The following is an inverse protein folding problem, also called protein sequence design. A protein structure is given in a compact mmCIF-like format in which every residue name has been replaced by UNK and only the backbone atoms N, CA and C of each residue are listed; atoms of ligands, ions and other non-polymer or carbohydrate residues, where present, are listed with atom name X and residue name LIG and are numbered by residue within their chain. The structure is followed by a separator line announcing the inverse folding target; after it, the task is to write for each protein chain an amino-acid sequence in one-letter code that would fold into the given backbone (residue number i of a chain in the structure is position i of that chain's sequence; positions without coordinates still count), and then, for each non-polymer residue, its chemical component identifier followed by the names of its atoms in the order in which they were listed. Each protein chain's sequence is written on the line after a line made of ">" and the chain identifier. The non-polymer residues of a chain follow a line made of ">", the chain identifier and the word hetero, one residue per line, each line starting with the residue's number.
data_IF_718492598887
#
_entry.id   IF_718492598887
#
_cell.length_a   1.000
_cell.length_b   1.000
_cell.length_c   1.000
_cell.angle_alpha   90.00
_cell.angle_beta   90.00
_cell.angle_gamma   90.00
#
_symmetry.space_group_name_H-M   'P 1'
#
loop_
_entity.id
_entity.type
_entity.pdbx_description
1 polymer ?
#
# COMPACT_ATOMS: atom_id res chain seq x y z
N UNK A 1 -3.98 13.95 3.89
CA UNK A 1 -5.14 14.38 2.66
C UNK A 1 -6.45 14.07 3.43
N UNK A 2 -7.59 15.12 3.30
CA UNK A 2 -8.61 14.82 3.39
C UNK A 2 -9.73 14.46 2.91
N UNK A 3 -10.19 12.95 3.03
CA UNK A 3 -10.96 12.38 1.69
C UNK A 3 -12.20 13.14 1.54
N UNK A 4 -12.99 14.04 2.57
CA UNK A 4 -14.31 14.40 2.72
C UNK A 4 -14.33 15.65 1.12
N UNK A 5 -12.86 16.12 1.18
CA UNK A 5 -12.77 17.02 0.17
C UNK A 5 -13.15 16.56 -1.37
N UNK A 6 -13.14 15.71 -1.75
CA UNK A 6 -13.21 15.42 -3.31
C UNK A 6 -11.98 15.42 -3.55
N UNK A 7 -11.15 16.67 -3.35
CA UNK A 7 -10.48 16.99 -4.11
C UNK A 7 -8.88 16.66 -4.58
N UNK A 8 -8.37 15.88 -5.42
CA UNK A 8 -6.94 14.60 -5.58
C UNK A 8 -6.35 15.42 -6.37
N UNK A 9 -5.35 16.13 -6.15
CA UNK A 9 -4.03 16.49 -6.75
C UNK A 9 -2.73 15.71 -6.90
N UNK A 10 -1.73 15.75 -7.58
CA UNK A 10 -0.68 14.98 -7.27
C UNK A 10 0.29 15.73 -5.89
N UNK A 11 0.12 16.77 -6.08
CA UNK A 11 0.96 17.64 -4.89
C UNK A 11 0.02 16.71 -3.34
N UNK A 12 -1.13 16.84 -3.23
CA UNK A 12 -1.78 16.46 -2.44
C UNK A 12 -1.24 14.81 -1.86
N UNK A 13 -1.05 14.23 -2.96
CA UNK A 13 -0.86 12.55 -2.88
C UNK A 13 0.61 12.69 -2.48
N UNK A 14 1.28 13.07 -3.17
CA UNK A 14 2.89 13.44 -2.47
C UNK A 14 3.07 13.67 -1.46
N UNK A 15 2.76 14.92 -0.48
CA UNK A 15 2.80 15.38 0.72
C UNK A 15 1.89 13.90 1.32
N UNK A 16 0.96 12.82 0.82
CA UNK A 16 0.74 12.10 2.07
C UNK A 16 1.62 10.78 1.91
N UNK A 17 2.38 10.77 0.45
CA UNK A 17 3.08 9.75 0.44
C UNK A 17 4.79 9.38 1.16
N UNK A 18 4.57 11.24 1.46
CA UNK A 18 6.10 11.36 2.11
C UNK A 18 5.46 11.34 3.51
N UNK A 19 4.61 11.26 4.20
CA UNK A 19 4.23 10.51 5.85
C UNK A 19 4.28 9.04 5.73
N UNK A 20 3.68 8.50 4.53
CA UNK A 20 3.77 6.93 4.94
C UNK A 20 4.91 6.61 4.78
N UNK A 21 6.00 7.25 4.15
CA UNK A 21 7.08 6.90 4.17
C UNK A 21 7.98 6.92 5.64
N UNK A 22 7.51 7.93 6.19
CA UNK A 22 8.20 7.93 7.30
C UNK A 22 7.69 7.24 8.53
N UNK A 23 6.29 6.60 8.50
CA UNK A 23 5.84 5.84 9.07
C UNK A 23 6.20 4.43 9.01
N UNK A 24 6.88 4.20 7.01
CA UNK A 24 7.25 2.77 7.25
C UNK A 24 8.66 2.95 7.75
N UNK A 25 9.26 3.38 8.03
CA UNK A 25 10.58 4.05 8.08
C UNK A 25 10.89 3.46 9.77
N UNK A 26 9.96 3.92 10.35
CA UNK A 26 10.09 4.24 12.24
C UNK A 26 9.45 2.57 12.14
N UNK A 27 8.49 2.20 11.60
CA UNK A 27 7.77 0.75 11.91
C UNK A 27 9.03 -0.35 11.60
N UNK A 28 9.67 -0.01 10.52
CA UNK A 28 10.99 -1.13 10.39
C UNK A 28 12.19 -0.74 11.22
N UNK A 29 12.00 0.28 11.91
CA UNK A 29 13.18 0.59 12.68
C UNK A 29 12.69 -0.02 14.10
N UNK A 30 11.71 -0.11 14.30
CA UNK A 30 10.84 -0.72 15.93
C UNK A 30 10.80 -2.21 15.89
N UNK A 31 10.93 -2.54 14.48
CA UNK A 31 10.92 -4.46 14.14
C UNK A 31 12.34 -4.48 14.14
N UNK A 32 13.04 -3.86 13.75
CA UNK A 32 14.21 -4.31 13.85
C UNK A 32 15.12 -4.64 15.07
N UNK A 33 14.33 -4.12 16.09
CA UNK A 33 14.81 -4.01 17.97
C UNK A 33 14.62 -5.87 18.29
N UNK A 34 13.53 -6.95 17.48
CA UNK A 34 13.30 -8.16 17.83
C UNK A 34 14.11 -9.15 16.93
N UNK A 35 13.83 -10.35 17.98
CA UNK A 35 14.01 -11.68 16.41
C UNK A 35 13.85 -11.82 15.83
N UNK A 36 13.75 -12.75 14.84
CA UNK A 36 13.05 -13.13 13.38
C UNK A 36 11.36 -13.40 13.73
N UNK A 37 11.88 -14.12 14.98
CA UNK A 37 10.68 -15.20 15.68
C UNK A 37 9.95 -15.97 14.69
N UNK A 38 10.45 -16.74 13.81
CA UNK A 38 9.98 -16.90 13.08
C UNK A 38 9.04 -18.28 13.59
N UNK A 39 8.71 -18.81 14.66
CA UNK A 39 7.87 -19.46 14.87
C UNK A 39 6.39 -18.72 15.05
N UNK A 40 6.23 -17.65 15.03
CA UNK A 40 5.15 -16.58 14.60
C UNK A 40 4.29 -16.55 13.56
N UNK A 41 5.05 -17.08 12.37
CA UNK A 41 4.57 -16.98 11.02
C UNK A 41 4.35 -18.22 10.80
N UNK A 42 4.70 -19.58 11.82
CA UNK A 42 4.45 -21.32 11.05
C UNK A 42 3.14 -21.09 11.64
N UNK A 43 2.76 -22.17 11.08
CA UNK A 43 1.43 -22.52 10.97
C UNK A 43 0.93 -23.32 12.23
N UNK A 44 -0.20 -23.30 13.19
CA UNK A 44 -0.30 -24.12 14.18
C UNK A 44 0.65 -24.68 15.00
N UNK A 45 1.94 -23.68 15.26
CA UNK A 45 2.99 -23.81 16.41
C UNK A 45 2.08 -23.44 17.91
N UNK A 46 1.40 -22.39 18.04
CA UNK A 46 0.88 -21.94 19.63
C UNK A 46 -0.46 -22.62 19.71
N UNK A 47 -1.25 -23.25 18.40
CA UNK A 47 -2.05 -24.56 18.80
C UNK A 47 -3.16 -23.63 19.41
N UNK A 48 -4.10 -22.85 19.18
CA UNK A 48 -4.80 -21.54 19.13
C UNK A 48 -6.59 -22.95 18.64
N UNK A 49 -7.15 -22.76 20.02
CA UNK A 49 -8.65 -23.76 20.02
C UNK A 49 -9.45 -23.73 18.73
N UNK A 50 -9.59 -22.51 18.02
CA UNK A 50 -10.55 -22.11 17.61
C UNK A 50 -10.10 -21.34 15.90
N UNK A 51 -8.40 -21.09 16.08
CA UNK A 51 -8.14 -20.85 14.65
C UNK A 51 -6.57 -21.74 13.69
N UNK A 52 -7.22 -22.07 13.22
CA UNK A 52 -5.76 -22.34 11.96
C UNK A 52 -5.27 -21.98 11.52
N UNK A 53 -4.05 -21.44 12.21
CA UNK A 53 -2.69 -20.62 11.09
C UNK A 53 -2.04 -20.36 12.40
N UNK A 54 -1.18 -19.60 11.60
CA UNK A 54 -0.15 -18.62 12.42
C UNK A 54 -0.50 -17.69 13.62
N UNK A 55 0.56 -17.25 14.27
CA UNK A 55 0.21 -16.29 15.24
C UNK A 55 0.12 -14.80 15.02
N UNK A 56 0.73 -14.87 13.96
CA UNK A 56 0.34 -13.63 13.20
C UNK A 56 -0.95 -13.19 12.50
N UNK A 57 -1.60 -14.16 12.01
CA UNK A 57 -2.74 -14.33 11.30
C UNK A 57 -3.47 -14.29 12.30
N UNK A 58 -3.32 -14.96 13.62
CA UNK A 58 -4.83 -15.12 14.33
C UNK A 58 -4.28 -13.61 14.71
N UNK A 59 -3.25 -13.04 15.29
CA UNK A 59 -3.31 -11.43 16.17
C UNK A 59 -3.75 -10.50 14.83
N UNK A 60 -3.45 -10.81 13.59
CA UNK A 60 -3.86 -9.74 12.74
C UNK A 60 -5.34 -9.70 12.44
N UNK A 61 -5.90 -11.21 12.00
CA UNK A 61 -7.21 -11.28 12.33
C UNK A 61 -7.95 -11.10 13.41
N UNK A 62 -7.56 -10.68 14.60
CA UNK A 62 -8.36 -10.13 15.57
C UNK A 62 -8.47 -9.30 15.65
N UNK A 63 -6.99 -8.21 15.31
CA UNK A 63 -6.94 -6.74 15.10
C UNK A 63 -7.80 -6.21 13.79
N UNK A 64 -8.14 -6.50 12.43
CA UNK A 64 -8.89 -6.16 11.95
C UNK A 64 -10.27 -6.28 12.15
N UNK A 65 -10.31 -7.51 12.68
CA UNK A 65 -12.09 -7.39 13.87
C UNK A 65 -12.46 -6.27 14.66
N UNK A 66 -11.35 -5.80 15.30
CA UNK A 66 -11.54 -4.90 15.99
C UNK A 66 -11.90 -3.44 15.27
N UNK A 67 -10.38 -3.16 14.05
CA UNK A 67 -10.36 -2.27 12.94
C UNK A 67 -11.64 -2.13 12.59
N UNK A 68 -12.18 -2.83 11.90
CA UNK A 68 -13.54 -3.07 10.80
C UNK A 68 -14.64 -2.49 11.90
N UNK A 69 -15.08 -2.98 13.15
CA UNK A 69 -16.22 -2.29 13.98
C UNK A 69 -16.15 -0.98 14.25
N UNK A 70 -14.80 -0.35 13.91
CA UNK A 70 -14.58 1.34 13.95
C UNK A 70 -14.46 2.17 12.65
N UNK A 71 -14.67 1.48 11.70
CA UNK A 71 -14.90 1.73 10.15
C UNK A 71 -13.64 1.93 9.66
N UNK A 72 -12.49 1.25 9.93
CA UNK A 72 -11.20 1.46 9.68
C UNK A 72 -11.33 1.62 8.01
N UNK A 73 -12.15 0.34 7.30
CA UNK A 73 -11.88 -0.32 6.19
C UNK A 73 -12.80 0.21 5.12
N UNK A 74 -13.62 1.66 6.28
CA UNK A 74 -14.53 2.02 4.99
C UNK A 74 -13.84 3.19 4.26
N UNK A 75 -12.39 3.43 5.06
CA UNK A 75 -11.90 4.33 4.16
C UNK A 75 -10.91 3.94 2.86
N UNK A 76 -11.36 4.85 1.98
CA UNK A 76 -10.85 4.47 0.49
C UNK A 76 -9.53 4.16 0.42
N UNK A 77 -8.28 4.32 1.40
CA UNK A 77 -7.13 3.91 1.30
C UNK A 77 -6.77 2.89 2.42
N UNK A 78 -7.55 2.48 2.95
CA UNK A 78 -7.19 1.19 4.29
C UNK A 78 -8.22 -0.15 3.62
N UNK A 79 -7.32 -1.11 3.50
CA UNK A 79 -7.46 -2.63 2.95
C UNK A 79 -7.25 -3.42 3.83
N UNK A 80 -8.64 -4.60 4.24
CA UNK A 80 -8.24 -5.50 4.87
C UNK A 80 -6.82 -6.57 4.50
N UNK A 81 -6.28 -7.66 5.36
CA UNK A 81 -5.42 -8.66 4.67
C UNK A 81 -6.60 -9.99 5.05
N UNK A 82 -7.52 -9.49 5.49
CA UNK A 82 -8.56 -11.03 5.77
C UNK A 82 -10.25 -10.39 5.35
N UNK A 83 -10.80 -11.30 4.73
CA UNK A 83 -12.30 -11.00 4.19
C UNK A 83 -13.14 -10.79 5.15
N UNK A 84 -13.22 -11.28 6.96
CA UNK A 84 -14.10 -11.18 7.58
C UNK A 84 -13.44 -9.94 8.57
N UNK A 85 -14.24 -8.81 7.99
CA UNK A 85 -14.65 -7.66 8.69
C UNK A 85 -16.07 -7.48 9.45
N UNK A 86 -15.72 -7.01 10.25
CA UNK A 86 -17.13 -6.87 11.49
C UNK A 86 -17.99 -5.89 10.60
N UNK A 87 -19.50 -6.30 11.02
CA UNK A 87 -20.08 -4.73 10.89
C UNK A 87 -19.84 -3.61 11.54
N UNK A 88 -19.48 -2.47 10.95
CA UNK A 88 -19.00 -1.19 11.91
C UNK A 88 -20.58 -0.81 12.74
N UNK A 89 -19.75 -0.76 14.07
CA UNK A 89 -20.85 -0.29 15.31
C UNK A 89 -21.37 1.18 15.34
N UNK A 90 -20.53 2.07 14.41
CA UNK A 90 -20.35 3.20 14.29
C UNK A 90 -21.67 3.80 13.15
N UNK A 91 -21.90 5.01 12.90
CA UNK A 91 -22.87 5.56 11.74
C UNK A 91 -21.61 5.53 10.37
N UNK A 92 -22.59 4.78 9.38
CA UNK A 92 -21.63 4.94 8.14
C UNK A 92 -20.95 6.34 7.92
N UNK A 93 -20.10 6.52 7.10
CA UNK A 93 -19.28 7.76 6.16
C UNK A 93 -19.75 7.43 4.70
N UNK A 94 -19.93 8.76 4.21
CA UNK A 94 -20.40 8.75 2.81
C UNK A 94 -18.71 9.31 2.31
N UNK A 95 -18.07 8.40 1.78
CA UNK A 95 -16.72 9.69 1.31
C UNK A 95 -17.03 9.78 -0.19
N UNK A 96 -16.75 11.00 -1.03
CA UNK A 96 -16.70 10.98 -2.59
C UNK A 96 -16.15 10.04 -2.86
N UNK A 97 -16.32 9.89 -4.07
CA UNK A 97 -15.72 8.68 -4.82
C UNK A 97 -14.29 9.53 -5.56
N UNK A 98 -13.41 9.32 -4.92
CA UNK A 98 -12.49 9.66 -5.91
C UNK A 98 -11.52 8.81 -6.38
N UNK A 99 -11.26 7.63 -6.32
CA UNK A 99 -11.37 6.57 -7.04
C UNK A 99 -12.45 5.53 -8.40
N UNK A 100 -11.97 5.56 -9.22
CA UNK A 100 -12.85 4.66 -9.94
C UNK A 100 -13.10 3.47 -9.59
N UNK A 101 -14.03 2.90 -9.42
CA UNK A 101 -14.52 1.60 -8.74
C UNK A 101 -13.29 0.53 -9.50
N UNK A 102 -12.75 -0.04 -8.43
CA UNK A 102 -11.80 -1.51 -8.44
C UNK A 102 -12.32 -2.02 -6.93
N UNK A 103 -11.60 -3.23 -7.49
CA UNK A 103 -11.33 -4.41 -6.56
C UNK A 103 -9.78 -4.83 -6.13
N UNK A 104 -9.01 -3.99 -6.50
CA UNK A 104 -7.25 -4.24 -6.34
C UNK A 104 -7.25 -4.35 -5.47
N UNK A 105 -6.27 -5.40 -4.73
CA UNK A 105 -5.45 -5.49 -3.68
C UNK A 105 -4.63 -6.69 -3.72
N UNK A 106 -3.42 -6.35 -2.88
CA UNK A 106 -1.76 -6.73 -3.42
C UNK A 106 -1.80 -7.45 -1.78
N UNK A 107 -2.30 -7.54 -1.00
CA UNK A 107 -2.19 -7.70 0.20
C UNK A 107 -1.38 -8.52 0.77
N UNK A 108 -2.18 -10.35 -0.12
CA UNK A 108 -1.32 -11.41 -0.11
C UNK A 108 0.26 -11.53 -0.32
N UNK A 109 0.53 -10.50 -1.79
CA UNK A 109 2.32 -10.29 -2.13
C UNK A 109 2.36 -9.25 -1.04
N UNK A 110 2.13 -8.50 -0.30
CA UNK A 110 2.65 -7.48 0.37
C UNK A 110 2.59 -8.50 1.76
N UNK A 111 2.06 -9.60 2.52
CA UNK A 111 2.55 -10.42 3.75
C UNK A 111 3.58 -11.60 2.99
N UNK A 112 3.89 -11.76 2.10
CA UNK A 112 4.58 -12.93 1.78
C UNK A 112 5.80 -12.14 1.27
N UNK A 113 6.08 -10.82 0.76
CA UNK A 113 7.07 -10.29 0.71
C UNK A 113 7.70 -9.91 2.25
N UNK A 114 6.70 -9.46 3.10
CA UNK A 114 7.29 -9.18 4.37
C UNK A 114 7.88 -10.02 4.97
N UNK A 115 7.54 -11.27 4.99
CA UNK A 115 7.77 -12.09 6.04
C UNK A 115 8.84 -13.08 5.21
N UNK A 116 8.42 -13.21 4.16
CA UNK A 116 10.37 -13.85 3.14
C UNK A 116 11.31 -12.48 3.10
N UNK A 117 11.52 -11.58 2.94
CA UNK A 117 11.95 -10.91 1.99
C UNK A 117 12.63 -9.77 3.54
N UNK A 118 11.38 -8.86 3.95
CA UNK A 118 11.84 -7.97 4.73
C UNK A 118 12.18 -7.93 6.39
N UNK A 119 11.60 -9.12 6.68
CA UNK A 119 11.84 -9.79 8.35
C UNK A 119 13.15 -9.86 8.53
N UNK A 120 13.81 -10.78 7.65
CA UNK A 120 15.12 -11.66 7.61
C UNK A 120 16.23 -10.56 7.44
N UNK A 121 15.70 -9.60 6.54
CA UNK A 121 17.04 -8.74 6.34
C UNK A 121 17.31 -7.70 7.50
N UNK A 122 16.00 -7.21 7.99
CA UNK A 122 15.56 -6.15 9.56
C UNK A 122 15.93 -7.14 10.38
N UNK A 123 15.74 -7.70 11.16
CA UNK A 123 16.43 -9.09 12.23
C UNK A 123 17.35 -9.72 11.84
N UNK A 124 18.21 -9.16 12.90
CA UNK A 124 19.27 -10.17 12.80
C UNK A 124 19.70 -11.05 14.08
N UNK A 125 19.04 -10.77 15.08
CA UNK A 125 18.71 -12.22 16.12
C UNK A 125 17.56 -13.21 15.44
N UNK A 126 17.73 -14.34 15.73
CA UNK A 126 16.97 -16.13 15.05
C UNK A 126 15.83 -15.43 16.25
N UNK A 127 16.13 -15.84 17.39
CA UNK A 127 14.62 -15.63 18.56
C UNK A 127 14.90 -14.94 19.67
N UNK A 128 14.01 -14.49 20.36
CA UNK A 128 14.37 -13.50 21.37
C UNK A 128 13.13 -13.78 22.47
N UNK A 129 12.55 -14.87 22.22
CA UNK A 129 10.98 -14.94 22.61
C UNK A 129 9.85 -14.03 22.53
N UNK A 130 10.16 -12.38 22.24
CA UNK A 130 9.68 -11.56 22.08
C UNK A 130 8.30 -11.44 21.19
N UNK A 131 7.52 -12.81 20.91
CA UNK A 131 6.64 -13.44 20.08
C UNK A 131 5.26 -11.91 19.73
N UNK A 132 4.74 -11.62 21.05
CA UNK A 132 3.55 -10.91 21.41
C UNK A 132 4.00 -9.52 20.58
N UNK A 133 4.95 -8.57 21.17
CA UNK A 133 6.06 -7.57 20.77
C UNK A 133 6.32 -7.72 19.25
N UNK A 134 7.21 -8.46 18.99
CA UNK A 134 6.88 -8.94 17.46
C UNK A 134 5.77 -8.77 16.43
N UNK A 135 4.62 -9.81 16.76
CA UNK A 135 3.84 -9.44 15.95
C UNK A 135 2.51 -8.65 15.90
N UNK A 136 3.05 -7.56 17.12
CA UNK A 136 2.14 -6.41 17.27
C UNK A 136 2.88 -5.12 16.44
N UNK A 137 4.20 -5.14 16.40
CA UNK A 137 4.82 -4.10 15.46
C UNK A 137 4.72 -4.68 14.00
N UNK A 138 4.76 -6.31 13.90
CA UNK A 138 4.47 -6.83 12.24
C UNK A 138 2.84 -6.29 12.06
N UNK A 139 2.23 -6.34 12.60
CA UNK A 139 0.69 -6.05 12.31
C UNK A 139 0.85 -4.10 11.61
N UNK A 140 1.89 -3.65 12.86
CA UNK A 140 1.87 -2.66 12.24
C UNK A 140 2.64 -2.23 10.61
N UNK A 141 3.73 -2.87 10.63
CA UNK A 141 4.25 -2.89 9.05
C UNK A 141 3.35 -3.03 8.06
N UNK A 142 2.69 -3.96 8.76
CA UNK A 142 2.09 -4.54 7.20
C UNK A 142 0.82 -3.42 6.96
N UNK A 143 -0.11 -3.00 7.89
CA UNK A 143 -0.41 -1.96 7.72
C UNK A 143 -0.08 -0.64 6.96
N UNK A 144 0.68 -0.54 7.70
CA UNK A 144 1.66 1.18 6.86
C UNK A 144 2.32 0.23 5.33
N UNK A 145 3.02 -0.62 4.97
CA UNK A 145 3.12 -1.05 3.70
C UNK A 145 1.74 -1.13 3.17
N UNK A 146 0.52 -1.77 3.64
CA UNK A 146 -0.62 -1.67 2.46
C UNK A 146 -1.04 -0.71 2.07
N UNK A 147 -1.25 0.20 3.27
CA UNK A 147 -1.27 1.69 2.88
C UNK A 147 -0.49 1.97 1.68
N UNK A 148 0.83 2.76 1.85
CA UNK A 148 1.66 2.75 1.08
C UNK A 148 1.85 2.29 -0.27
N UNK A 149 1.54 1.18 -0.53
CA UNK A 149 1.64 0.23 -2.10
C UNK A 149 0.26 0.13 -2.36
N UNK A 150 -0.90 0.79 -1.71
CA UNK A 150 -2.32 0.56 -2.21
C UNK A 150 -2.48 2.37 -2.91
N UNK A 151 -1.85 3.22 -1.99
CA UNK A 151 -2.07 4.56 -2.62
C UNK A 151 -1.70 4.73 -3.97
N UNK A 152 -1.14 3.68 -4.17
CA UNK A 152 -0.76 4.00 -6.03
C UNK A 152 -1.93 3.60 -6.50
N UNK A 153 -3.26 3.71 -6.31
CA UNK A 153 -4.57 3.94 -6.74
C UNK A 153 -4.65 5.43 -7.21
N UNK A 154 -3.97 6.12 -6.12
CA UNK A 154 -4.40 7.51 -5.94
C UNK A 154 -3.39 8.14 -6.86
N UNK A 155 -2.09 7.69 -6.98
CA UNK A 155 -0.48 8.03 -8.12
C UNK A 155 -1.60 7.92 -9.21
N UNK A 156 -1.92 6.73 -9.14
CA UNK A 156 -3.03 6.14 -11.08
C UNK A 156 -3.54 7.20 -11.28
N UNK A 157 -4.82 7.53 -10.42
CA UNK A 157 -5.77 8.19 -10.34
C UNK A 157 -5.40 9.53 -10.95
N UNK A 158 -4.97 10.69 -10.14
CA UNK A 158 -3.98 11.47 -10.10
C UNK A 158 -3.46 11.91 -11.34
N UNK A 159 -2.55 10.88 -11.94
CA UNK A 159 -2.03 11.19 -13.87
C UNK A 159 -2.49 11.21 -14.73
N UNK A 160 -4.20 10.02 -14.07
CA UNK A 160 -4.83 9.60 -15.36
C UNK A 160 -5.10 10.93 -15.97
N UNK A 161 -5.78 11.69 -14.49
CA UNK A 161 -6.54 12.86 -14.57
C UNK A 161 -5.73 14.04 -14.47
N UNK A 162 -4.73 14.30 -14.80
CA UNK A 162 -3.60 15.44 -15.27
C UNK A 162 -3.92 15.62 -17.01
N UNK A 163 -4.13 16.88 -17.64
CA UNK A 163 -4.24 17.07 -18.39
C UNK A 163 -2.99 16.68 -19.41
N UNK A 164 -1.98 16.98 -18.81
CA UNK A 164 -0.72 16.91 -19.68
C UNK A 164 -0.31 14.83 -19.47
N UNK A 165 -0.81 14.19 -19.40
CA UNK A 165 -0.54 12.74 -19.23
C UNK A 165 -2.36 12.10 -19.94
N UNK A 166 -3.24 12.54 -19.80
CA UNK A 166 -4.67 11.97 -19.84
C UNK A 166 -4.58 11.37 -21.20
N UNK A 167 -4.89 11.82 -22.77
CA UNK A 167 -4.76 11.40 -24.25
C UNK A 167 -4.22 10.29 -24.27
N UNK A 168 -2.33 10.06 -23.16
CA UNK A 168 -1.73 9.47 -23.54
C UNK A 168 -1.65 8.07 -22.79
N UNK A 169 -2.37 8.28 -21.55
CA UNK A 169 -2.96 6.94 -21.11
C UNK A 169 -4.23 6.66 -21.44
N UNK A 170 -5.12 7.09 -22.33
CA UNK A 170 -6.63 6.89 -22.29
C UNK A 170 -6.17 5.75 -24.09
N UNK A 171 -4.94 6.33 -24.63
CA UNK A 171 -4.60 5.50 -25.85
C UNK A 171 -4.09 4.07 -25.24
N UNK A 172 -3.32 4.51 -24.23
CA UNK A 172 -2.36 2.94 -23.87
C UNK A 172 -3.20 2.32 -23.56
N UNK A 173 -4.43 2.78 -22.55
CA UNK A 173 -4.97 2.08 -21.69
C UNK A 173 -6.05 0.68 -23.09
N UNK A 174 -6.58 1.88 -23.99
CA UNK A 174 -7.48 1.35 -25.24
C UNK A 174 -6.79 0.29 -25.67
N UNK A 175 -5.70 0.49 -26.73
CA UNK A 175 -4.49 -0.95 -26.78
C UNK A 175 -3.78 -1.48 -26.00
N UNK A 176 -4.23 -1.61 -24.67
CA UNK A 176 -3.73 -2.95 -23.60
C UNK A 176 -2.19 -2.53 -24.10
N UNK A 177 -1.54 -1.51 -23.78
CA UNK A 177 0.01 -1.49 -24.22
C UNK A 177 0.60 -1.58 -22.91
N UNK A 178 0.77 -2.85 -22.33
CA UNK A 178 0.98 -2.80 -20.78
C UNK A 178 2.84 -2.11 -20.37
N UNK A 179 2.98 -2.97 -21.45
CA UNK A 179 5.03 -2.51 -21.16
C UNK A 179 4.75 -1.08 -21.21
N UNK A 180 4.48 -0.02 -22.09
CA UNK A 180 4.27 1.03 -22.32
C UNK A 180 3.95 1.75 -21.18
N UNK A 181 2.70 1.92 -20.64
CA UNK A 181 1.98 1.75 -19.24
C UNK A 181 3.34 2.07 -18.28
N UNK A 182 3.70 1.17 -17.99
CA UNK A 182 4.52 0.61 -16.84
C UNK A 182 5.79 1.73 -17.05
N UNK A 183 6.46 1.57 -18.13
CA UNK A 183 7.54 2.88 -18.88
C UNK A 183 6.97 4.59 -18.57
N UNK A 184 5.51 4.79 -18.57
CA UNK A 184 5.52 5.65 -18.61
C UNK A 184 5.35 5.83 -16.97
N UNK A 185 5.24 5.65 -16.59
CA UNK A 185 4.89 5.56 -14.60
C UNK A 185 6.34 5.41 -14.01
N UNK A 186 7.30 5.11 -14.62
CA UNK A 186 9.10 5.07 -13.98
C UNK A 186 9.49 6.44 -14.36
N UNK A 187 9.71 6.97 -13.21
CA UNK A 187 10.52 8.38 -13.36
C UNK A 187 12.12 7.68 -12.65
N UNK A 188 13.41 7.72 -13.46
CA UNK A 188 14.24 7.32 -12.75
C UNK A 188 14.81 8.63 -11.94
N UNK A 189 14.49 9.92 -11.97
CA UNK A 189 15.23 10.78 -11.33
C UNK A 189 14.40 10.80 -10.14
N UNK A 190 13.05 11.02 -10.05
CA UNK A 190 11.94 10.69 -8.91
C UNK A 190 12.26 9.34 -8.12
N UNK A 191 13.10 8.22 -8.88
CA UNK A 191 13.02 7.10 -7.83
C UNK A 191 14.47 7.21 -6.86
N UNK A 192 15.13 7.54 -7.92
CA UNK A 192 16.88 8.07 -6.94
C UNK A 192 16.42 9.06 -5.96
N UNK A 193 15.81 10.01 -6.12
CA UNK A 193 15.76 11.37 -5.30
C UNK A 193 14.34 10.74 -4.04
N UNK A 194 13.74 9.67 -3.95
CA UNK A 194 12.85 9.11 -3.61
C UNK A 194 13.99 8.17 -2.23
N UNK A 195 15.16 7.47 -2.89
CA UNK A 195 15.43 6.53 -2.28
C UNK A 195 16.90 7.26 -1.52
N UNK A 196 17.19 8.13 -1.78
CA UNK A 196 18.42 8.96 -1.02
C UNK A 196 17.44 9.75 -0.21
N UNK A 197 16.40 9.83 -0.06
CA UNK A 197 15.73 10.83 0.85
C UNK A 197 15.27 10.27 1.79
N UNK A 198 14.89 8.58 1.43
CA UNK A 198 14.54 7.56 2.33
C UNK A 198 15.91 7.09 3.46
N UNK A 199 16.88 7.13 2.54
CA UNK A 199 18.21 6.87 3.46
C UNK A 199 18.71 8.00 4.29
N UNK A 200 18.68 8.74 4.16
CA UNK A 200 19.07 9.95 4.53
C UNK A 200 17.75 10.07 6.34
N UNK A 201 16.13 10.33 6.06
CA UNK A 201 16.03 9.52 6.86
C UNK A 201 16.00 8.44 7.59
N UNK A 202 16.00 7.07 7.79
CA UNK A 202 16.65 6.02 8.09
C UNK A 202 17.87 6.49 9.11
N UNK A 203 18.83 7.12 8.90
CA UNK A 203 19.44 7.27 9.17
C UNK A 203 19.62 8.12 10.17
N UNK A 204 18.80 9.15 9.95
CA UNK A 204 18.31 10.32 10.95
C UNK A 204 17.36 9.98 12.06
N UNK A 205 16.43 8.63 11.96
CA UNK A 205 15.90 8.04 12.80
C UNK A 205 16.42 6.86 13.55
N UNK A 206 17.52 6.25 13.27
CA UNK A 206 17.71 5.34 13.54
C UNK A 206 19.20 5.52 14.42
N UNK A 207 19.35 6.70 14.84
CA UNK A 207 20.62 6.80 15.65
C UNK A 207 20.09 7.62 16.43
N UNK A 208 20.69 7.09 18.14
CA UNK A 208 21.14 7.41 19.05
C UNK A 208 21.16 8.28 19.50
N UNK A 209 20.29 9.31 20.09
CA UNK A 209 20.77 10.99 20.81
C UNK A 209 21.59 11.05 22.07
N UNK A 210 22.43 10.73 22.18
CA UNK A 210 23.41 10.70 23.16
C UNK A 210 24.14 11.97 22.97
N UNK A 211 23.79 12.54 24.34
CA UNK A 211 25.05 13.88 24.31
C UNK A 211 26.41 13.72 24.40
N UNK A 212 27.24 12.80 24.39
CA UNK A 212 28.79 12.61 24.70
C UNK A 212 29.45 12.44 23.23
N UNK A 213 29.90 13.30 23.02
CA UNK A 213 30.85 13.85 21.72
C UNK A 213 32.04 12.86 22.17
N UNK A 214 31.96 11.27 21.17
CA UNK A 214 33.31 10.96 20.43
C UNK A 214 33.10 9.95 19.34
N UNK A 215 32.17 8.88 19.68
CA UNK A 215 31.59 7.63 19.31
C UNK A 215 30.55 8.27 17.78
N UNK A 216 31.22 7.15 16.78
CA UNK A 216 30.09 7.03 15.75
C UNK A 216 28.87 6.57 16.79
N UNK A 217 27.81 7.43 15.75
CA UNK A 217 26.69 6.68 16.41
C UNK A 217 26.07 5.88 16.22
N UNK A 218 25.45 5.08 17.17
CA UNK A 218 24.72 3.76 17.13
C UNK A 218 23.75 3.57 16.42
N UNK A 219 23.39 3.16 15.57
CA UNK A 219 22.57 2.63 13.95
C UNK A 219 21.61 1.41 15.03
N UNK A 220 20.33 1.52 15.04
CA UNK A 220 19.53 0.65 15.63
C UNK A 220 19.03 -0.37 14.31
N UNK A 221 19.40 0.24 12.85
CA UNK A 221 19.95 -0.59 11.66
C UNK A 221 20.36 -0.01 11.02
N UNK A 222 20.80 -0.90 9.97
CA UNK A 222 21.75 0.03 8.70
C UNK A 222 20.70 0.62 7.84
N UNK A 223 21.09 1.97 7.46
CA UNK A 223 20.32 2.66 6.99
C UNK A 223 20.13 2.58 5.51
N UNK A 224 21.24 1.39 4.92
CA UNK A 224 20.94 1.16 3.31
C UNK A 224 20.14 0.00 3.09
N UNK A 225 19.95 -0.40 4.72
CA UNK A 225 18.38 -1.83 4.31
C UNK A 225 17.43 -1.22 3.81
N UNK A 226 16.63 0.26 4.44
CA UNK A 226 15.72 0.44 4.13
C UNK A 226 15.64 0.65 2.64
N UNK A 227 16.25 1.96 1.67
CA UNK A 227 16.39 1.62 0.35
C UNK A 227 16.31 0.70 0.03
N UNK A 228 16.77 0.00 0.09
CA UNK A 228 17.01 -1.54 -0.60
C UNK A 228 15.45 -2.13 -0.61
N UNK A 229 14.94 -2.21 0.70
CA UNK A 229 13.53 -2.58 0.71
C UNK A 229 12.29 -2.10 -0.34
N UNK A 230 12.93 -0.61 -0.29
CA UNK A 230 11.58 0.31 -0.90
C UNK A 230 12.00 -0.06 -2.91
N UNK A 231 13.41 0.24 -3.45
CA UNK A 231 13.50 -0.45 -4.31
C UNK A 231 13.17 -1.52 -4.80
N UNK A 232 13.62 -2.86 -3.75
CA UNK A 232 13.50 -4.44 -4.37
C UNK A 232 11.56 -4.92 -4.50
N UNK A 233 11.27 -4.28 -3.76
CA UNK A 233 9.47 -4.91 -3.26
C UNK A 233 8.54 -3.29 -2.86
N UNK A 234 8.76 -2.47 -2.07
CA UNK A 234 7.66 -1.35 -1.59
C UNK A 234 6.91 -0.46 -3.06
N UNK A 235 8.16 -0.14 -4.38
CA UNK A 235 8.20 0.68 -5.45
C UNK A 235 7.54 -0.58 -5.78
N UNK A 236 8.37 -1.50 -6.30
CA UNK A 236 7.97 -2.34 -7.48
C UNK A 236 6.41 -2.85 -7.72
N UNK A 237 5.92 -3.29 -6.41
CA UNK A 237 4.30 -3.44 -6.00
C UNK A 237 3.41 -2.41 -6.21
N UNK A 238 3.92 -0.96 -5.65
CA UNK A 238 3.60 0.01 -6.32
C UNK A 238 2.75 0.48 -7.71
N UNK A 239 4.22 -0.05 -8.26
CA UNK A 239 3.91 0.21 -9.87
C UNK A 239 2.83 -0.81 -10.23
N UNK A 240 2.97 -2.11 -9.60
CA UNK A 240 1.33 -3.57 -10.30
C UNK A 240 0.52 -2.85 -9.75
N UNK A 241 0.13 -2.01 -8.50
CA UNK A 241 -1.38 -1.56 -8.31
C UNK A 241 -1.57 -0.31 -9.10
N UNK A 242 -0.32 0.60 -9.43
CA UNK A 242 -0.68 2.00 -10.68
C UNK A 242 -1.26 1.14 -12.00
N UNK A 243 -0.41 0.25 -12.10
CA UNK A 243 -0.42 -0.55 -13.43
C UNK A 243 -2.22 -1.34 -13.91
N UNK A 244 -2.46 -1.65 -12.49
CA UNK A 244 -3.63 -2.37 -13.11
C UNK A 244 -4.79 -1.68 -12.68
N UNK A 245 -4.93 -0.60 -12.08
CA UNK A 245 -5.86 0.83 -11.94
C UNK A 245 -5.77 0.82 -12.85
N UNK A 246 -5.09 1.57 -13.87
CA UNK A 246 -5.02 2.51 -14.90
C UNK A 246 -5.40 1.25 -16.34
N UNK A 247 -5.58 0.30 -16.58
CA UNK A 247 -5.93 -1.08 -17.51
C UNK A 247 -7.31 -0.98 -17.05
N UNK A 248 -8.13 -0.92 -15.80
CA UNK A 248 -8.88 -1.04 -15.07
C UNK A 248 -10.04 0.07 -15.50
N UNK A 249 -8.91 1.45 -15.71
CA UNK A 249 -9.33 2.66 -15.42
C UNK A 249 -10.65 3.15 -16.21
N UNK A 250 -11.45 2.91 -17.82
CA UNK A 250 -11.96 2.94 -18.60
C UNK A 250 -13.45 1.84 -18.67
N UNK A 251 -12.79 0.53 -17.72
CA UNK A 251 -13.78 -0.43 -17.62
C UNK A 251 -14.38 -0.38 -16.74
N UNK A 252 -16.01 -0.24 -16.61
CA UNK A 252 -16.82 -0.45 -15.36
C UNK A 252 -17.12 -1.80 -14.52
N UNK A 253 -16.08 -2.02 -13.78
CA UNK A 253 -16.56 -3.53 -13.08
C UNK A 253 -17.83 -3.61 -12.43
N UNK A 254 -18.82 -2.42 -12.61
CA UNK A 254 -20.08 -2.64 -11.77
C UNK A 254 -21.21 -2.73 -13.21
N UNK A 255 -21.07 -2.49 -14.38
CA UNK A 255 -21.48 -2.54 -15.41
C UNK A 255 -21.59 -4.09 -16.03
N UNK A 256 -22.93 -4.31 -15.82
CA UNK A 256 -23.66 -5.95 -16.55
C UNK A 256 -22.86 -5.80 -17.76
N UNK A 257 -22.65 -7.10 -18.55
CA UNK A 257 -21.72 -7.33 -20.25
C UNK A 257 -22.99 -6.42 -21.32
N UNK A 258 -24.46 -6.42 -20.67
CA UNK A 258 -24.69 -5.87 -22.11
C UNK A 258 -25.07 -3.90 -21.67
N UNK A 259 -24.42 -3.55 -20.74
CA UNK A 259 -24.21 -2.26 -20.61
C UNK A 259 -23.05 -1.77 -21.13
N UNK A 260 -22.08 -2.66 -21.15
CA UNK A 260 -20.77 -2.27 -21.98
C UNK A 260 -20.59 -2.27 -23.39
N UNK A 261 -21.65 -3.20 -23.96
CA UNK A 261 -21.83 -2.73 -25.36
C UNK A 261 -22.40 -1.88 -25.93
N UNK A 262 -23.45 -1.48 -25.40
CA UNK A 262 -24.66 -0.33 -25.47
C UNK A 262 -23.45 1.16 -25.85
N UNK A 263 -22.40 1.15 -25.07
CA UNK A 263 -21.14 2.78 -24.88
C UNK A 263 -20.32 2.64 -26.17
N UNK A 264 -20.01 1.66 -27.00
CA UNK A 264 -19.61 1.11 -27.81
C UNK A 264 -20.28 1.47 -28.93
N UNK A 265 -21.44 1.82 -29.37
CA UNK A 265 -22.26 1.78 -30.32
C UNK A 265 -23.33 3.57 -30.06
N UNK A 266 -22.92 4.09 -29.14
CA UNK A 266 -23.71 5.59 -29.36
C UNK A 266 -23.25 6.70 -29.51
N UNK A 267 -21.86 6.57 -30.26
CA UNK A 267 -21.23 7.62 -31.04
C UNK A 267 -21.66 7.73 -32.58
N UNK A 268 -22.45 7.60 -32.85
CA UNK A 268 -23.02 7.66 -34.24
C UNK A 268 -24.62 7.96 -34.31
N UNK A 269 -24.24 9.73 -34.74
CA UNK A 269 -25.62 10.45 -35.00
C UNK A 269 -26.25 10.32 -35.61
N UNK A 270 -27.31 10.69 -34.26
CA UNK A 270 -29.41 11.16 -34.51
C UNK A 270 -29.08 13.05 -34.53
N UNK A 271 -28.47 12.98 -36.15
CA UNK A 271 -29.30 14.26 -36.17
C UNK A 271 -30.77 14.20 -36.97
N UNK A 272 -32.05 15.05 -36.63
CA UNK A 272 -33.20 14.84 -37.22
C UNK A 272 -34.51 13.69 -37.20
N UNK A 273 -35.41 14.09 -36.60
CA UNK A 273 -36.55 14.17 -37.22
C UNK A 273 -37.40 15.13 -36.53
N UNK A 274 -37.89 16.41 -37.20
CA UNK A 274 -38.85 17.03 -36.94
C UNK A 274 -40.57 16.14 -37.28
N UNK A 275 -41.45 16.07 -37.09
CA UNK A 275 -42.72 15.62 -37.16
C UNK A 275 -43.84 16.13 -35.52
#
# INVERSE_FOLDING_TARGET
>A
MNFFEGEMSLEKVRQTLIRLEDTIIFQLIERSQFGKNKIIYENNKFGFKDFNGSFLEYYVKERESLDSSIRRYDSPDELPFFDKIQKPILPNLDYPKVLHPNNINVNKKIWDSYINNIVPRICHIEDDSNYGSSATIDTSCLQALSRRIHFGKFVAEAKFTDPKYHDEYVKLITNQEKDKIYELLTNEDVERKLLTRVEKKARTFGQDIEFKDNDSPHLKIQPIIIPELYRDFIMPLTKEVELEYLLNRLNNPNMSEKEKEGNLHSSVDKENYKF
#
